data_IF_014812901439
#
_entry.id   IF_014812901439
#
_cell.length_a   1.000
_cell.length_b   1.000
_cell.length_c   1.000
_cell.angle_alpha   90.00
_cell.angle_beta   90.00
_cell.angle_gamma   90.00
#
_symmetry.space_group_name_H-M   'P 1'
#
loop_
_entity.id
_entity.type
_entity.pdbx_description
1 polymer ?
#
# COMPACT_ATOMS: atom_id res chain seq x y z
N UNK A 1 -9.81 1.54 -10.16
CA UNK A 1 -8.60 1.51 -10.23
C UNK A 1 -7.17 1.52 -11.82
N UNK A 2 -6.39 2.20 -11.55
CA UNK A 2 -5.18 2.48 -13.43
C UNK A 2 -4.26 2.72 -12.44
N UNK A 3 -3.12 1.97 -13.08
CA UNK A 3 -1.71 2.21 -12.95
C UNK A 3 -1.51 3.82 -12.70
N UNK A 4 -1.32 4.45 -13.64
CA UNK A 4 -1.06 5.60 -13.65
C UNK A 4 -1.56 6.67 -13.28
N UNK A 5 -2.79 6.16 -12.27
CA UNK A 5 -3.45 7.68 -11.64
C UNK A 5 -3.95 7.30 -10.21
N UNK A 6 -4.00 7.96 -9.46
CA UNK A 6 -4.90 7.74 -8.03
C UNK A 6 -5.57 7.04 -8.30
N UNK A 7 -5.86 5.98 -7.01
CA UNK A 7 -7.70 5.18 -6.83
C UNK A 7 -9.22 6.55 -7.06
N UNK A 8 -9.74 6.19 -7.71
CA UNK A 8 -11.19 8.01 -7.07
C UNK A 8 -12.34 6.77 -6.69
N UNK A 9 -13.14 7.29 -5.97
CA UNK A 9 -14.30 6.79 -5.54
C UNK A 9 -15.73 7.20 -6.39
N UNK A 10 -16.65 7.06 -6.25
CA UNK A 10 -17.92 7.20 -7.25
C UNK A 10 -18.52 8.05 -5.51
N UNK A 11 -18.65 8.91 -5.22
CA UNK A 11 -19.73 9.25 -4.20
C UNK A 11 -21.12 9.76 -4.64
N UNK A 12 -22.25 8.96 -3.91
CA UNK A 12 -23.86 9.13 -4.12
C UNK A 12 -24.26 10.14 -3.03
N UNK A 13 -24.68 11.48 -4.05
CA UNK A 13 -24.64 12.37 -2.89
C UNK A 13 -26.53 12.69 -3.00
N UNK A 14 -26.80 12.04 -3.93
CA UNK A 14 -28.48 11.99 -4.12
C UNK A 14 -28.81 10.91 -5.13
N UNK A 15 -30.31 11.43 -5.09
CA UNK A 15 -30.70 10.62 -6.41
C UNK A 15 -30.31 10.67 -7.96
N UNK A 16 -29.70 12.01 -8.03
CA UNK A 16 -29.14 12.44 -9.76
C UNK A 16 -27.95 13.18 -9.27
N UNK A 17 -27.58 12.85 -7.64
CA UNK A 17 -26.21 13.79 -7.84
C UNK A 17 -25.23 13.20 -6.86
N UNK A 18 -24.11 12.93 -8.09
CA UNK A 18 -22.68 12.34 -7.92
C UNK A 18 -21.43 13.14 -7.69
N UNK A 19 -20.63 12.51 -6.87
CA UNK A 19 -19.06 12.83 -7.36
C UNK A 19 -18.05 12.04 -7.43
N UNK A 20 -17.08 12.47 -8.44
CA UNK A 20 -15.84 11.54 -8.32
C UNK A 20 -14.68 12.38 -7.28
N UNK A 21 -14.16 11.32 -6.43
CA UNK A 21 -13.43 12.12 -5.36
C UNK A 21 -12.11 11.34 -5.14
N UNK A 22 -10.74 11.96 -5.54
CA UNK A 22 -9.75 10.66 -5.09
C UNK A 22 -9.74 10.48 -3.34
N UNK A 23 -9.04 9.17 -3.74
CA UNK A 23 -9.33 8.46 -2.44
C UNK A 23 -8.24 9.19 -1.32
N UNK A 24 -8.35 9.23 -0.23
CA UNK A 24 -6.85 9.85 0.76
C UNK A 24 -7.11 8.59 1.60
N UNK A 25 -6.19 7.80 1.43
CA UNK A 25 -5.86 6.64 1.84
C UNK A 25 -5.24 7.16 3.47
N UNK A 26 -5.58 6.44 4.53
CA UNK A 26 -4.96 6.78 5.55
C UNK A 26 -3.63 5.58 6.17
N UNK A 27 -2.70 6.29 6.49
CA UNK A 27 -1.19 5.41 7.18
C UNK A 27 -0.93 3.83 6.27
N UNK A 28 -0.71 4.53 4.34
CA UNK A 28 0.35 3.46 3.93
C UNK A 28 -0.72 3.01 2.20
N UNK A 29 -0.45 2.15 2.10
CA UNK A 29 0.18 1.51 2.24
C UNK A 29 1.97 1.69 1.81
N UNK A 30 2.98 0.51 2.67
CA UNK A 30 4.49 1.11 2.55
C UNK A 30 5.13 0.45 2.17
N UNK A 31 6.37 0.92 1.06
CA UNK A 31 7.41 -0.17 0.79
C UNK A 31 7.89 -0.33 1.95
N UNK A 32 8.80 -1.44 1.54
CA UNK A 32 9.87 -1.81 2.66
C UNK A 32 10.84 -0.63 3.73
N UNK A 33 10.84 -1.10 4.78
CA UNK A 33 11.59 0.06 5.65
C UNK A 33 12.92 0.23 4.76
N UNK A 34 13.30 1.62 4.91
CA UNK A 34 15.02 2.37 4.26
C UNK A 34 15.99 1.34 4.77
N UNK A 35 16.89 0.72 4.08
CA UNK A 35 18.07 -0.05 4.42
C UNK A 35 19.12 0.67 4.25
N UNK A 36 19.20 1.61 3.51
CA UNK A 36 20.48 3.08 3.85
C UNK A 36 20.71 3.27 4.42
N UNK A 37 21.79 3.62 3.89
CA UNK A 37 22.35 4.72 4.67
C UNK A 37 21.66 6.07 5.23
N UNK A 38 20.99 6.38 4.35
CA UNK A 38 20.37 8.35 3.96
C UNK A 38 19.41 8.10 5.22
N UNK A 39 19.35 9.36 6.31
CA UNK A 39 18.51 9.41 6.75
C UNK A 39 17.50 10.72 6.78
N UNK A 40 16.09 10.13 7.37
CA UNK A 40 14.94 11.44 6.79
C UNK A 40 15.51 11.93 7.83
N UNK A 41 15.42 13.77 8.38
CA UNK A 41 14.69 14.84 9.43
C UNK A 41 13.92 15.64 8.87
N UNK A 42 13.11 15.26 9.38
CA UNK A 42 11.73 16.10 9.45
C UNK A 42 12.04 17.14 10.60
N UNK A 43 11.39 18.64 9.98
CA UNK A 43 11.54 19.87 10.92
C UNK A 43 11.01 20.09 11.89
N UNK A 44 10.03 19.49 12.15
CA UNK A 44 9.20 19.50 12.99
C UNK A 44 8.35 18.14 13.57
N UNK A 45 7.59 18.16 15.04
CA UNK A 45 6.90 16.59 14.96
C UNK A 45 5.95 16.54 14.31
N UNK A 46 4.98 17.85 14.60
CA UNK A 46 3.90 18.19 14.09
C UNK A 46 3.54 19.15 13.46
N UNK A 47 2.68 19.27 12.46
CA UNK A 47 2.35 20.45 11.26
C UNK A 47 2.22 20.43 10.27
N UNK A 48 1.30 21.41 9.65
CA UNK A 48 1.32 21.14 8.13
C UNK A 48 2.84 21.90 7.60
N UNK A 49 2.62 21.77 6.17
CA UNK A 49 4.03 22.17 5.47
C UNK A 49 5.81 21.86 6.20
N UNK A 50 5.73 21.21 6.78
CA UNK A 50 6.79 20.41 7.28
C UNK A 50 7.96 19.88 6.31
N UNK A 51 9.45 20.82 6.52
CA UNK A 51 10.29 19.88 5.60
C UNK A 51 10.83 18.18 6.37
N UNK A 52 10.95 17.44 5.11
CA UNK A 52 11.48 16.47 5.14
C UNK A 52 12.59 16.13 4.26
N UNK A 53 13.87 16.24 5.22
CA UNK A 53 15.49 16.66 4.58
C UNK A 53 15.92 14.99 4.63
N UNK A 54 16.28 14.65 3.57
CA UNK A 54 17.16 13.69 3.20
C UNK A 54 18.64 13.77 3.68
N UNK A 55 19.22 13.07 3.91
CA UNK A 55 21.01 13.13 4.22
C UNK A 55 21.59 12.42 3.11
N UNK A 56 21.14 11.93 1.70
CA UNK A 56 21.72 11.68 0.56
C UNK A 56 20.08 11.34 -0.41
N UNK A 57 20.59 11.00 -1.60
CA UNK A 57 19.67 10.44 -2.59
C UNK A 57 19.69 9.29 -2.08
N UNK A 58 20.36 8.15 -1.96
CA UNK A 58 20.86 7.08 -1.86
C UNK A 58 19.57 5.93 -1.58
N UNK A 59 19.50 5.39 -2.00
CA UNK A 59 17.97 4.17 -1.67
C UNK A 59 16.72 4.89 -1.97
N UNK A 60 17.00 6.09 -2.37
CA UNK A 60 15.79 6.49 -2.76
C UNK A 60 15.25 6.61 -3.87
N UNK A 61 13.61 6.60 -4.23
CA UNK A 61 13.86 6.15 -5.45
C UNK A 61 14.44 6.01 -6.45
N UNK A 62 15.86 4.71 -6.77
CA UNK A 62 16.47 3.92 -7.28
C UNK A 62 17.23 5.52 -7.14
N UNK A 63 18.03 5.76 -6.45
CA UNK A 63 18.96 7.07 -6.02
C UNK A 63 18.81 8.37 -6.92
N UNK A 64 17.49 8.76 -6.91
CA UNK A 64 16.61 9.96 -7.50
C UNK A 64 16.79 11.31 -6.29
N UNK A 65 16.62 10.45 -5.07
CA UNK A 65 15.99 11.24 -3.82
C UNK A 65 14.41 11.47 -4.21
N UNK A 66 13.58 12.61 -4.02
CA UNK A 66 12.91 13.22 -3.80
C UNK A 66 12.14 13.41 -5.65
N UNK A 67 11.21 13.41 -5.78
CA UNK A 67 10.43 13.61 -7.34
C UNK A 67 9.38 14.11 -7.55
N UNK A 68 8.84 15.10 -8.06
CA UNK A 68 7.54 15.84 -8.16
C UNK A 68 6.09 14.61 -8.26
N UNK A 69 6.46 13.21 -8.70
CA UNK A 69 5.57 12.66 -8.73
C UNK A 69 5.29 11.70 -7.16
N UNK A 70 6.04 12.07 -6.29
CA UNK A 70 5.64 11.64 -4.49
C UNK A 70 4.90 12.51 -3.93
N UNK A 71 4.23 13.56 -4.81
CA UNK A 71 3.13 14.70 -4.12
C UNK A 71 1.76 13.11 -3.88
N UNK A 72 1.50 13.44 -2.73
CA UNK A 72 0.35 12.58 -2.19
C UNK A 72 0.89 11.46 -1.90
N UNK A 73 2.05 10.93 -1.66
CA UNK A 73 2.36 10.04 -0.89
C UNK A 73 2.84 10.08 0.62
N UNK A 74 2.62 8.92 0.73
CA UNK A 74 2.80 8.90 2.39
C UNK A 74 4.37 8.90 3.00
N UNK A 75 4.66 8.81 4.09
CA UNK A 75 5.73 8.35 4.96
C UNK A 75 5.85 8.63 6.01
N UNK A 76 6.05 7.37 6.44
CA UNK A 76 6.46 6.99 8.05
C UNK A 76 7.51 6.99 8.70
N UNK A 77 7.82 7.85 9.97
CA UNK A 77 8.95 7.88 10.31
C UNK A 77 8.79 7.55 11.85
N UNK A 78 9.81 6.75 12.07
CA UNK A 78 10.43 6.44 13.70
C UNK A 78 11.49 7.45 13.98
N UNK A 79 11.56 7.88 15.47
CA UNK A 79 12.67 8.19 16.02
C UNK A 79 13.44 7.22 16.55
N UNK A 80 14.73 7.18 16.72
CA UNK A 80 15.62 6.21 17.06
C UNK A 80 15.51 5.94 18.34
N UNK A 81 15.14 4.84 18.54
CA UNK A 81 14.76 4.27 19.71
C UNK A 81 13.53 4.24 20.10
N UNK A 82 12.43 5.01 19.49
CA UNK A 82 10.95 4.54 19.93
C UNK A 82 10.74 3.05 18.49
N UNK A 83 9.28 2.48 18.84
CA UNK A 83 8.92 1.37 18.29
C UNK A 83 7.40 2.28 17.70
N UNK A 84 6.83 3.67 18.39
CA UNK A 84 6.14 3.87 17.46
C UNK A 84 6.56 4.90 16.43
N UNK A 85 5.16 4.72 15.30
CA UNK A 85 5.93 5.83 13.69
C UNK A 85 4.96 6.51 14.33
N UNK A 86 5.30 7.68 13.40
CA UNK A 86 4.15 8.79 13.22
C UNK A 86 4.30 8.74 11.31
N UNK A 87 2.84 9.33 10.73
CA UNK A 87 3.29 9.14 9.69
C UNK A 87 2.58 10.92 8.88
N UNK A 88 3.01 10.97 7.61
CA UNK A 88 2.60 12.95 6.54
C UNK A 88 2.84 11.94 5.65
N UNK A 89 2.12 13.09 4.80
CA UNK A 89 1.55 12.75 3.63
C UNK A 89 2.53 14.16 2.30
N UNK A 90 3.07 14.04 1.53
CA UNK A 90 4.00 14.56 0.97
C UNK A 90 3.05 15.90 -0.25
N UNK A 91 3.31 17.07 0.13
CA UNK A 91 2.36 17.78 -0.40
C UNK A 91 3.04 18.71 -1.30
N UNK A 92 4.40 18.87 -1.08
CA UNK A 92 5.27 20.00 -1.94
C UNK A 92 6.74 19.24 -2.14
N UNK A 93 7.28 19.19 -3.49
CA UNK A 93 8.59 18.89 -3.37
C UNK A 93 9.76 20.43 -3.75
N UNK A 94 10.85 20.84 -2.94
CA UNK A 94 11.38 21.76 -2.36
C UNK A 94 12.77 21.23 -3.84
N UNK A 95 13.62 19.93 -3.80
CA UNK A 95 14.66 19.38 -4.30
C UNK A 95 14.63 17.94 -3.62
N UNK A 96 15.61 17.42 -4.60
CA UNK A 96 15.68 16.15 -4.38
C UNK A 96 16.04 15.47 -2.98
N UNK A 97 16.39 16.15 -2.23
CA UNK A 97 16.59 15.79 -1.05
C UNK A 97 15.61 16.78 0.06
N UNK A 98 14.70 17.60 -0.26
CA UNK A 98 14.19 18.34 0.32
C UNK A 98 12.93 17.80 0.02
N UNK A 99 11.54 17.59 0.44
CA UNK A 99 10.15 17.21 0.64
C UNK A 99 9.45 18.32 1.43
N UNK A 100 8.75 18.45 1.50
CA UNK A 100 7.24 19.29 2.25
C UNK A 100 6.19 18.28 2.39
N UNK A 101 5.75 18.09 3.64
CA UNK A 101 4.79 17.10 3.98
C UNK A 101 3.82 17.94 5.63
N UNK A 102 2.79 17.29 5.23
CA UNK A 102 1.68 17.52 6.36
C UNK A 102 1.86 16.50 7.22
N UNK A 103 2.16 16.28 8.58
CA UNK A 103 1.99 15.02 9.18
C UNK A 103 1.07 15.28 9.79
N UNK A 104 0.17 14.03 9.75
CA UNK A 104 -1.30 13.47 10.18
C UNK A 104 -1.09 12.83 11.48
N UNK A 105 -0.20 12.11 11.99
CA UNK A 105 0.01 11.54 13.48
C UNK A 105 1.40 11.79 13.65
N UNK A 106 1.33 12.55 14.83
CA UNK A 106 2.75 13.17 15.15
C UNK A 106 3.40 12.16 15.49
N UNK A 107 4.80 12.83 15.02
CA UNK A 107 6.03 12.00 15.02
C UNK A 107 6.81 12.11 16.53
N UNK A 108 6.75 10.65 17.62
CA UNK A 108 7.00 10.71 19.01
C UNK A 108 7.75 11.98 19.55
N UNK A 109 8.52 12.55 19.10
CA UNK A 109 9.63 13.84 20.07
C UNK A 109 9.79 14.96 19.16
N UNK A 110 11.08 15.16 19.71
CA UNK A 110 12.05 16.27 18.82
C UNK A 110 12.40 15.64 18.00
N UNK A 111 12.43 15.37 16.06
CA UNK A 111 13.02 14.80 15.31
C UNK A 111 14.45 14.39 15.01
N UNK A 112 14.51 13.49 15.25
CA UNK A 112 16.27 13.39 14.80
C UNK A 112 16.36 12.80 13.69
N UNK A 113 18.03 13.12 12.57
CA UNK A 113 18.33 12.26 11.67
C UNK A 113 17.61 10.39 11.77
N UNK A 114 16.84 10.06 10.81
CA UNK A 114 16.99 8.30 11.52
C UNK A 114 16.59 8.05 9.94
N UNK A 115 17.38 6.29 9.65
CA UNK A 115 17.81 5.51 8.66
C UNK A 115 15.79 4.65 9.19
N UNK A 116 15.32 4.77 10.20
CA UNK A 116 14.25 4.10 10.21
C UNK A 116 13.12 4.88 9.56
N UNK A 117 12.77 4.89 8.37
CA UNK A 117 11.15 5.48 7.51
C UNK A 117 11.24 4.46 6.67
N UNK A 118 9.54 4.79 6.06
CA UNK A 118 9.00 4.37 4.91
C UNK A 118 8.49 5.05 4.35
N UNK A 119 8.64 4.76 2.73
CA UNK A 119 7.53 5.46 1.74
C UNK A 119 6.41 4.83 1.10
N UNK A 120 5.50 5.52 1.01
CA UNK A 120 4.19 4.78 0.70
C UNK A 120 4.42 3.97 -0.65
N UNK A 121 3.82 3.16 -0.73
CA UNK A 121 3.80 2.11 -2.06
C UNK A 121 3.66 2.68 -3.34
N UNK A 122 2.30 3.70 -3.00
CA UNK A 122 1.64 4.29 -4.22
C UNK A 122 2.31 5.72 -4.31
N UNK A 123 2.24 6.17 -5.67
CA UNK A 123 2.53 7.19 -5.95
C UNK A 123 2.59 7.68 -7.13
N UNK A 124 2.92 8.52 -7.95
CA UNK A 124 3.38 8.84 -9.34
C UNK A 124 4.46 8.48 -9.63
N UNK A 125 5.88 8.09 -8.45
CA UNK A 125 6.86 7.35 -9.04
C UNK A 125 6.58 5.88 -8.53
N UNK A 126 5.90 5.26 -7.97
CA UNK A 126 5.90 3.87 -7.87
C UNK A 126 4.83 3.44 -8.86
N UNK A 127 3.85 4.01 -8.85
CA UNK A 127 2.44 3.37 -9.95
C UNK A 127 1.22 3.60 -8.57
N UNK A 128 0.24 3.27 -8.96
CA UNK A 128 -1.41 3.17 -8.40
C UNK A 128 -1.48 1.90 -8.77
N UNK A 129 -2.41 1.07 -7.96
CA UNK A 129 -2.49 -0.39 -7.99
C UNK A 129 -3.67 -0.36 -8.90
N UNK A 130 -3.32 -1.18 -9.99
CA UNK A 130 -4.50 -1.22 -11.08
C UNK A 130 -5.62 -1.94 -11.05
N UNK A 131 -5.59 -2.87 -9.86
CA UNK A 131 -6.99 -4.08 -9.30
C UNK A 131 -7.16 -3.61 -8.25
N UNK A 132 -8.59 -3.87 -8.26
CA UNK A 132 -8.91 -3.82 -6.99
C UNK A 132 -10.37 -4.79 -6.85
N UNK A 133 -10.67 -4.88 -5.56
CA UNK A 133 -12.08 -5.88 -5.10
C UNK A 133 -12.45 -5.78 -3.29
N UNK A 134 -13.53 -6.34 -3.25
CA UNK A 134 -13.95 -6.36 -1.63
C UNK A 134 -14.09 -7.87 -1.13
N UNK A 135 -13.30 -8.17 -0.14
CA UNK A 135 -13.39 -9.53 0.10
C UNK A 135 -13.06 -9.42 1.37
N UNK A 136 -13.68 -10.10 2.67
CA UNK A 136 -13.88 -10.29 4.01
C UNK A 136 -13.28 -8.95 4.74
N UNK A 137 -14.61 -7.65 4.50
CA UNK A 137 -14.33 -6.54 4.99
C UNK A 137 -13.24 -5.74 4.91
N UNK A 138 -12.85 -6.00 3.70
CA UNK A 138 -11.29 -5.48 3.25
C UNK A 138 -11.65 -5.18 1.77
N UNK A 139 -11.44 -3.77 1.50
CA UNK A 139 -11.06 -3.18 0.15
C UNK A 139 -9.26 -4.14 -0.12
N UNK A 140 -9.74 -4.70 -1.13
CA UNK A 140 -8.02 -5.35 -2.01
C UNK A 140 -7.29 -4.88 -2.88
N UNK A 141 -6.33 -4.63 -3.15
CA UNK A 141 -5.92 -3.43 -4.43
C UNK A 141 -4.15 -4.79 -4.91
N UNK A 142 -3.79 -4.61 -5.72
CA UNK A 142 -2.81 -5.43 -6.40
C UNK A 142 -2.65 -4.26 -7.96
N UNK A 143 -0.87 -5.32 -7.84
CA UNK A 143 -0.19 -5.02 -9.15
C UNK A 143 -0.26 -3.34 -9.14
N UNK A 144 0.81 -2.47 -8.81
CA UNK A 144 1.82 -1.30 -9.57
C UNK A 144 2.86 -1.88 -10.46
N UNK A 145 2.99 -0.68 -10.96
CA UNK A 145 4.25 -0.92 -12.33
C UNK A 145 5.77 -1.18 -11.78
N UNK A 146 5.83 -1.35 -9.96
CA UNK A 146 6.97 -1.35 -9.16
C UNK A 146 6.60 -2.82 -9.02
N UNK A 147 5.90 -3.03 -8.51
CA UNK A 147 5.30 -4.44 -7.55
C UNK A 147 4.31 -4.87 -8.40
N UNK A 148 4.16 -5.43 -9.03
CA UNK A 148 3.26 -6.36 -9.70
C UNK A 148 2.57 -7.40 -9.08
N UNK A 149 3.13 -8.23 -8.32
CA UNK A 149 3.06 -9.41 -7.60
C UNK A 149 2.76 -8.88 -6.13
N UNK A 150 2.50 -7.87 -5.87
CA UNK A 150 2.22 -7.26 -4.67
C UNK A 150 0.49 -7.34 -4.33
N UNK A 151 -0.04 -7.95 -3.08
CA UNK A 151 -1.68 -7.51 -2.52
C UNK A 151 -1.28 -7.04 -1.36
N UNK A 152 -2.57 -5.51 -1.35
CA UNK A 152 -2.62 -5.28 -0.08
C UNK A 152 -4.03 -5.19 -0.07
N UNK A 153 -3.80 -5.27 1.11
CA UNK A 153 -5.74 -5.18 1.60
C UNK A 153 -5.72 -4.25 3.07
N UNK A 154 -7.10 -3.66 3.36
CA UNK A 154 -7.17 -2.32 4.13
C UNK A 154 -7.15 -3.21 5.59
N UNK A 155 -7.29 -2.39 6.68
CA UNK A 155 -8.11 -2.61 7.60
C UNK A 155 -9.03 -3.15 7.84
N UNK A 156 -9.97 -4.01 8.45
CA UNK A 156 -11.08 -4.81 8.95
C UNK A 156 -11.99 -3.55 8.66
N UNK A 157 -13.01 -3.43 8.08
CA UNK A 157 -14.53 -2.65 7.77
C UNK A 157 -13.97 -1.48 7.79
N UNK A 158 -12.61 -0.69 7.30
CA UNK A 158 -12.07 0.41 6.79
C UNK A 158 -11.43 0.22 5.78
N UNK A 159 -12.09 0.83 4.83
CA UNK A 159 -11.93 1.08 3.41
C UNK A 159 -11.30 1.95 3.18
N UNK A 160 -10.68 2.73 3.59
CA UNK A 160 -9.52 3.63 3.17
C UNK A 160 -8.50 3.43 3.91
N UNK A 161 -8.31 2.94 5.51
CA UNK A 161 -7.18 2.28 6.14
C UNK A 161 -6.12 1.60 5.39
N UNK A 162 -4.83 1.86 5.20
CA UNK A 162 -3.69 1.10 5.16
C UNK A 162 -2.87 0.60 6.48
N UNK A 163 -3.22 1.42 7.55
CA UNK A 163 -2.25 1.34 8.55
C UNK A 163 -2.12 0.28 9.02
N UNK A 164 -0.77 -0.50 8.42
CA UNK A 164 -0.18 -1.89 9.08
C UNK A 164 0.34 -2.35 10.10
N UNK A 165 -0.21 -1.31 11.70
CA UNK A 165 0.75 -1.82 12.52
C UNK A 165 0.00 -0.58 13.77
N UNK A 166 0.04 -1.26 15.12
CA UNK A 166 -0.45 0.17 15.81
C UNK A 166 0.58 1.26 15.70
N UNK A 167 -0.16 2.69 15.56
CA UNK A 167 0.86 3.22 16.00
C UNK A 167 1.13 3.94 17.40
N UNK A 168 1.85 2.71 18.07
CA UNK A 168 1.69 3.43 19.07
C UNK A 168 3.18 2.31 19.83
N UNK A 169 3.48 2.42 21.11
CA UNK A 169 4.88 1.87 21.44
C UNK A 169 5.61 0.86 21.67
N UNK A 170 4.48 -0.16 20.93
CA UNK A 170 4.63 -1.38 20.69
C UNK A 170 4.87 -2.06 19.00
N UNK A 171 4.47 -1.14 18.55
CA UNK A 171 4.30 -1.85 16.93
C UNK A 171 3.49 -2.92 17.00
N UNK A 172 2.44 -3.37 17.88
CA UNK A 172 1.97 -4.35 17.63
C UNK A 172 0.69 -4.79 16.51
N UNK A 173 1.33 -6.02 15.88
CA UNK A 173 -0.02 -6.23 14.46
C UNK A 173 -0.68 -6.96 14.94
N UNK A 174 -2.30 -6.28 14.68
CA UNK A 174 -3.52 -6.97 15.30
C UNK A 174 -4.04 -7.66 13.86
N UNK A 175 -4.60 -8.70 14.52
CA UNK A 175 -5.62 -9.57 13.10
C UNK A 175 -6.60 -8.83 12.04
N UNK A 176 -7.19 -7.27 12.73
CA UNK A 176 -7.47 -6.28 11.65
C UNK A 176 -6.80 -5.34 11.12
N UNK A 177 -5.67 -5.18 11.58
CA UNK A 177 -4.69 -4.34 10.76
C UNK A 177 -4.44 -4.37 9.13
N UNK A 178 -3.97 -3.27 8.56
CA UNK A 178 -3.78 -4.18 6.80
C UNK A 178 -2.61 -4.84 6.61
N UNK A 179 -2.90 -5.24 5.25
CA UNK A 179 -2.00 -6.41 4.88
C UNK A 179 -1.11 -6.16 3.59
N UNK A 180 -0.07 -6.46 2.99
CA UNK A 180 0.78 -6.34 2.52
C UNK A 180 1.76 -7.42 2.22
N UNK A 181 1.08 -8.44 1.20
CA UNK A 181 1.73 -9.48 0.85
C UNK A 181 2.30 -9.26 -0.83
N UNK A 182 3.70 -9.61 -0.94
CA UNK A 182 4.33 -9.89 -2.09
C UNK A 182 4.40 -11.52 -2.32
N UNK A 183 3.67 -12.33 -3.92
CA UNK A 183 3.39 -13.60 -4.41
C UNK A 183 5.05 -13.54 -4.63
N UNK A 184 5.66 -15.21 -3.80
CA UNK A 184 6.84 -15.78 -4.06
C UNK A 184 6.76 -16.45 -5.02
N UNK A 185 7.15 -16.35 -6.27
CA UNK A 185 7.34 -17.11 -7.18
C UNK A 185 8.60 -17.43 -8.03
N UNK A 186 9.05 -18.00 -8.78
CA UNK A 186 10.46 -18.15 -9.36
C UNK A 186 10.59 -17.28 -10.28
N UNK A 187 9.28 -16.50 -10.87
CA UNK A 187 8.99 -15.43 -12.09
C UNK A 187 8.23 -14.75 -11.53
N UNK A 188 8.43 -13.52 -12.05
CA UNK A 188 7.54 -12.20 -12.09
C UNK A 188 6.19 -12.91 -12.92
N UNK A 189 5.35 -12.77 -11.77
CA UNK A 189 3.89 -13.55 -12.14
C UNK A 189 3.03 -12.19 -11.73
N UNK A 190 2.84 -11.29 -12.58
CA UNK A 190 2.23 -10.24 -12.66
C UNK A 190 1.00 -10.34 -12.33
N UNK A 191 0.29 -10.10 -11.16
CA UNK A 191 -1.42 -9.79 -10.81
C UNK A 191 -2.62 -9.25 -11.85
N UNK A 192 -3.07 -10.10 -12.64
CA UNK A 192 -4.09 -9.71 -13.63
C UNK A 192 -5.36 -9.20 -13.29
N UNK A 193 -6.24 -9.87 -12.15
CA UNK A 193 -7.25 -9.91 -11.89
C UNK A 193 -7.78 -10.25 -10.18
N UNK A 194 -8.84 -9.66 -9.58
CA UNK A 194 -8.78 -10.60 -8.35
C UNK A 194 -10.77 -10.97 -8.43
N UNK A 195 -10.90 -12.29 -8.50
CA UNK A 195 -12.22 -12.36 -7.92
C UNK A 195 -12.54 -13.43 -6.89
N UNK A 196 -13.54 -12.34 -6.33
CA UNK A 196 -14.25 -12.57 -4.68
C UNK A 196 -14.94 -13.76 -4.98
N UNK A 197 -14.99 -14.39 -3.98
CA UNK A 197 -16.24 -15.60 -3.56
C UNK A 197 -16.87 -15.95 -1.91
N UNK A 198 -17.97 -16.78 -1.91
CA UNK A 198 -17.85 -16.49 -0.53
C UNK A 198 -16.76 -17.18 0.69
N UNK A 199 -16.23 -18.24 -0.06
CA UNK A 199 -15.41 -18.39 0.99
C UNK A 199 -13.64 -18.54 0.42
N UNK A 200 -13.75 -17.60 -0.79
CA UNK A 200 -12.67 -17.62 -1.48
C UNK A 200 -11.69 -16.44 -2.20
N UNK A 201 -10.74 -15.95 -2.17
CA UNK A 201 -10.31 -14.84 -3.44
C UNK A 201 -9.64 -16.13 -3.87
N UNK A 202 -9.66 -15.42 -5.07
CA UNK A 202 -9.00 -16.38 -6.03
C UNK A 202 -7.85 -14.89 -7.19
N UNK A 203 -7.16 -15.31 -7.22
CA UNK A 203 -5.90 -14.46 -7.70
C UNK A 203 -5.27 -14.62 -8.71
N UNK A 204 -5.46 -14.36 -10.52
CA UNK A 204 -5.27 -14.49 -11.30
C UNK A 204 -4.03 -13.93 -11.60
N UNK A 205 -2.95 -14.54 -12.32
CA UNK A 205 -1.37 -14.25 -12.84
C UNK A 205 -1.31 -14.28 -13.81
N UNK A 206 0.19 -14.11 -14.38
CA UNK A 206 0.41 -14.15 -15.89
C UNK A 206 0.85 -15.88 -15.57
N UNK A 207 1.41 -16.08 -14.34
CA UNK A 207 2.18 -17.55 -14.63
C UNK A 207 0.96 -18.45 -13.38
N UNK A 208 0.03 -18.89 -13.32
CA UNK A 208 -0.75 -19.21 -12.54
C UNK A 208 -1.97 -18.77 -11.64
N UNK A 209 -2.66 -19.10 -11.24
CA UNK A 209 -3.83 -18.94 -10.25
C UNK A 209 -3.40 -19.26 -8.71
N UNK A 210 -3.84 -18.09 -8.10
CA UNK A 210 -3.54 -18.36 -6.91
C UNK A 210 -4.93 -18.00 -5.62
N UNK A 211 -4.21 -18.40 -3.89
CA UNK A 211 -5.48 -18.13 -3.39
C UNK A 211 -4.99 -18.30 -2.01
N UNK A 212 -4.97 -17.11 -1.47
CA UNK A 212 -4.69 -16.79 -0.13
C UNK A 212 -5.59 -17.33 0.66
N UNK A 213 -4.76 -18.37 1.52
CA UNK A 213 -5.17 -19.07 2.98
C UNK A 213 -5.04 -18.85 3.77
N UNK A 214 -5.94 -19.08 5.46
CA UNK A 214 -5.27 -18.89 6.54
C UNK A 214 -5.63 -19.90 7.64
N UNK A 215 -4.82 -20.35 8.57
CA UNK A 215 -4.95 -21.17 9.30
C UNK A 215 -6.38 -20.80 10.24
N UNK A 216 -7.01 -19.89 10.67
CA UNK A 216 -7.58 -19.40 10.94
C UNK A 216 -9.24 -19.82 9.68
N UNK A 217 -10.16 -18.99 9.91
CA UNK A 217 -11.79 -18.28 9.50
C UNK A 217 -11.32 -17.22 8.35
N UNK A 218 -10.27 -16.13 9.12
CA UNK A 218 -10.17 -15.18 8.64
C UNK A 218 -8.75 -14.64 8.36
N UNK A 219 -8.58 -14.29 6.93
CA UNK A 219 -7.43 -13.74 6.04
C UNK A 219 -7.08 -12.70 7.10
N UNK A 220 -5.61 -12.71 8.31
CA UNK A 220 -5.30 -11.78 9.13
C UNK A 220 -3.76 -11.51 8.70
N UNK A 221 -3.23 -10.32 9.22
CA UNK A 221 -1.67 -10.14 8.69
C UNK A 221 -0.40 -11.01 9.55
N UNK A 222 -1.28 -11.67 10.29
CA UNK A 222 -0.13 -12.46 11.36
C UNK A 222 -0.22 -13.97 10.33
N UNK A 223 -1.87 -14.36 9.86
CA UNK A 223 -1.95 -15.88 9.34
C UNK A 223 -2.61 -15.58 8.00
N UNK A 224 -1.88 -15.42 6.99
CA UNK A 224 -1.89 -15.12 5.89
C UNK A 224 -1.01 -16.49 4.77
N UNK A 225 -1.13 -17.43 4.15
CA UNK A 225 -0.80 -17.94 3.25
C UNK A 225 -0.97 -18.49 1.73
N UNK A 226 -0.46 -17.58 0.67
CA UNK A 226 -0.61 -17.57 -0.41
C UNK A 226 -0.39 -18.89 -1.37
N UNK A 227 -0.90 -19.80 -1.81
CA UNK A 227 -1.08 -21.27 -2.57
C UNK A 227 -1.31 -20.92 -3.65
N UNK A 228 -0.08 -21.35 -4.94
CA UNK A 228 -0.62 -21.57 -6.11
C UNK A 228 -1.77 -22.65 -6.50
N UNK A 229 -2.65 -22.66 -6.82
CA UNK A 229 -3.66 -23.44 -7.20
C UNK A 229 -3.38 -24.20 -8.50
N UNK A 230 -3.25 -23.23 -9.63
CA UNK A 230 -2.87 -24.11 -10.93
C UNK A 230 -1.76 -23.43 -11.92
N UNK A 231 -0.99 -23.73 -12.69
CA UNK A 231 0.18 -23.10 -13.68
C UNK A 231 -0.28 -23.01 -14.93
N UNK A 232 -1.72 -22.34 -15.15
CA UNK A 232 -2.46 -22.32 -16.62
C UNK A 232 -1.67 -20.79 -17.32
N UNK A 233 -1.96 -19.64 -16.02
CA UNK A 233 -1.70 -17.92 -16.38
C UNK A 233 -3.51 -17.73 -16.94
N UNK A 234 -3.01 -16.41 -16.50
CA UNK A 234 -4.40 -15.88 -17.17
C UNK A 234 -4.15 -14.71 -18.03
N UNK A 235 -4.93 -14.06 -18.42
CA UNK A 235 -4.96 -13.17 -19.76
C UNK A 235 -5.31 -11.78 -18.37
N UNK A 236 -5.10 -10.38 -18.89
CA UNK A 236 -5.77 -9.03 -18.33
C UNK A 236 -7.22 -9.05 -18.70
N UNK A 237 -7.62 -9.65 -18.53
CA UNK A 237 -9.31 -9.97 -18.46
C UNK A 237 -9.75 -10.45 -17.26
N UNK A 238 -11.19 -9.77 -17.38
CA UNK A 238 -11.64 -9.74 -15.55
C UNK A 238 -12.27 -10.99 -15.77
N UNK A 239 -12.38 -12.33 -14.61
CA UNK A 239 -13.01 -13.39 -15.18
C UNK A 239 -14.52 -13.05 -14.99
N UNK A 240 -15.39 -14.28 -14.97
CA UNK A 240 -16.51 -13.97 -14.68
C UNK A 240 -16.84 -15.54 -13.49
N UNK A 241 -17.73 -15.68 -12.44
CA UNK A 241 -17.75 -16.04 -11.51
C UNK A 241 -19.27 -17.21 -11.64
N UNK A 242 -19.47 -18.15 -11.32
CA UNK A 242 -20.31 -19.08 -11.62
C UNK A 242 -20.69 -19.89 -10.80
N UNK A 243 -21.52 -19.73 -9.61
CA UNK A 243 -21.40 -19.90 -8.41
C UNK A 243 -19.97 -20.74 -7.72
N UNK A 244 -19.55 -21.69 -7.73
CA UNK A 244 -17.99 -21.43 -7.18
C UNK A 244 -16.99 -22.04 -8.47
N UNK A 245 -17.40 -21.90 -9.46
CA UNK A 245 -16.72 -21.88 -10.61
C UNK A 245 -16.00 -20.33 -11.06
N UNK A 246 -14.88 -20.59 -11.23
CA UNK A 246 -14.17 -19.13 -11.88
C UNK A 246 -13.93 -19.54 -13.12
N UNK A 247 -14.34 -18.32 -14.04
CA UNK A 247 -14.25 -18.80 -15.88
C UNK A 247 -13.39 -17.91 -16.25
N UNK A 248 -11.99 -18.01 -17.14
CA UNK A 248 -10.75 -17.06 -16.86
C UNK A 248 -10.62 -17.47 -18.50
N UNK A 249 -10.09 -16.29 -19.15
CA UNK A 249 -8.89 -16.40 -20.28
C UNK A 249 -7.47 -16.52 -20.28
N UNK A 250 -6.61 -17.39 -20.97
CA UNK A 250 -5.48 -17.68 -20.69
C UNK A 250 -4.84 -16.97 -21.73
#
# INVERSE_FOLDING_TARGET
>A
YHPDVPTYKLLRLGHASWSLVEVAWEDGPYLPENTSTTTLLPAANTGLGINMTLSAIAGVNDDQGWLATDIGRCIRYAEGGSTAFGWAVIVSITSTTVAVADIKVDFNSSPTAQTTFRLGAWSGTTGYPSIGSFYEQRQWAANTSTQPQTLWATQTADFENHTPDKVDTARTIEDDDALDYTISADEVNAIRWLSPGEDTLVIGTTGGEWIPESNGIVITPSDVVIRRRTTLGSANIQPVRVGNIVLFVQ
#
